data_IF_101423839539
#
_entry.id   IF_101423839539
#
_cell.length_a   1.000
_cell.length_b   1.000
_cell.length_c   1.000
_cell.angle_alpha   90.00
_cell.angle_beta   90.00
_cell.angle_gamma   90.00
#
_symmetry.space_group_name_H-M   'P 1'
#
loop_
_entity.id
_entity.type
_entity.pdbx_description
1 polymer ?
#
# COMPACT_ATOMS: atom_id res chain seq x y z
N UNK A 1 3.77 6.70 36.27
CA UNK A 1 2.75 6.62 36.93
C UNK A 1 2.10 5.13 37.00
N UNK A 2 1.58 4.94 35.54
CA UNK A 2 0.64 3.67 34.72
C UNK A 2 1.91 2.46 34.87
N UNK A 3 3.35 2.92 34.89
CA UNK A 3 4.36 1.24 34.81
C UNK A 3 4.48 0.78 36.22
N UNK A 4 4.41 1.31 37.02
CA UNK A 4 4.45 1.19 38.79
C UNK A 4 2.87 0.29 38.66
N UNK A 5 2.34 0.39 38.79
CA UNK A 5 0.52 -0.39 38.71
C UNK A 5 0.48 -1.09 37.66
N UNK A 6 1.44 -1.80 36.53
CA UNK A 6 1.45 -2.53 35.84
C UNK A 6 2.32 -3.85 36.48
N UNK A 7 3.33 -3.45 37.43
CA UNK A 7 4.37 -4.76 37.91
C UNK A 7 3.59 -5.37 39.11
N UNK A 8 3.05 -4.91 39.66
CA UNK A 8 2.06 -5.55 40.83
C UNK A 8 1.11 -6.83 40.46
N UNK A 9 1.05 -6.99 39.38
CA UNK A 9 0.27 -7.72 38.60
C UNK A 9 1.03 -8.48 37.37
N UNK A 10 1.31 -9.91 37.11
CA UNK A 10 1.94 -10.21 36.09
C UNK A 10 1.38 -10.15 34.84
N UNK A 11 0.68 -9.02 34.58
CA UNK A 11 0.32 -8.68 33.02
C UNK A 11 1.35 -7.60 32.33
N UNK A 12 2.51 -7.44 32.80
CA UNK A 12 3.54 -6.86 32.37
C UNK A 12 3.58 -8.03 30.72
N UNK A 13 3.89 -9.03 31.33
CA UNK A 13 4.15 -10.13 29.63
C UNK A 13 2.89 -10.39 29.10
N UNK A 14 1.98 -10.28 29.82
CA UNK A 14 0.67 -10.25 29.02
C UNK A 14 0.25 -9.07 27.63
N UNK A 15 0.73 -7.84 28.28
CA UNK A 15 0.10 -6.65 27.56
C UNK A 15 1.60 -6.65 27.03
N UNK A 16 2.72 -7.64 26.98
CA UNK A 16 4.25 -7.26 25.94
C UNK A 16 3.86 -8.62 25.07
N UNK A 17 2.86 -9.50 25.41
CA UNK A 17 2.92 -10.59 24.65
C UNK A 17 1.63 -10.12 23.46
N UNK A 18 1.17 -9.54 24.03
CA UNK A 18 -0.75 -8.98 23.35
C UNK A 18 -0.11 -8.02 22.14
N UNK A 19 0.80 -7.02 22.75
CA UNK A 19 1.01 -6.13 21.54
C UNK A 19 1.80 -6.95 20.65
N UNK A 20 2.80 -7.84 20.70
CA UNK A 20 3.56 -8.57 20.04
C UNK A 20 2.88 -9.23 18.64
N UNK A 21 2.03 -10.02 19.33
CA UNK A 21 1.22 -10.45 18.75
C UNK A 21 0.24 -9.55 17.58
N UNK A 22 -0.30 -8.15 18.02
CA UNK A 22 -1.29 -7.18 17.67
C UNK A 22 -0.72 -6.57 16.48
N UNK A 23 0.39 -6.42 16.60
CA UNK A 23 1.54 -5.25 16.11
C UNK A 23 1.74 -5.77 14.48
N UNK A 24 1.96 -7.23 14.35
CA UNK A 24 1.89 -7.48 13.05
C UNK A 24 0.42 -7.46 11.76
N UNK A 25 -0.72 -7.95 12.66
CA UNK A 25 -2.09 -7.88 12.18
C UNK A 25 -2.44 -5.69 12.00
N UNK A 26 -1.88 -5.35 12.98
CA UNK A 26 -1.76 -3.57 13.03
C UNK A 26 -1.14 -3.29 11.56
N UNK A 27 0.02 -3.59 11.79
CA UNK A 27 0.37 -2.76 10.33
C UNK A 27 0.68 -3.46 9.34
N UNK A 28 0.01 -4.73 9.23
CA UNK A 28 -0.57 -5.38 7.79
C UNK A 28 -1.92 -4.21 7.32
N UNK A 29 -2.43 -4.10 8.42
CA UNK A 29 -4.06 -3.01 8.21
C UNK A 29 -3.57 -1.81 8.03
N UNK A 30 -2.88 -1.31 8.65
CA UNK A 30 -2.51 0.10 8.08
C UNK A 30 -1.57 0.08 6.80
N UNK A 31 -1.02 -0.86 6.72
CA UNK A 31 -0.14 -1.02 5.13
C UNK A 31 -1.45 -1.23 4.06
N UNK A 32 -2.15 -1.72 4.33
CA UNK A 32 -3.40 -2.23 3.07
C UNK A 32 -4.17 -0.56 3.21
N UNK A 33 -4.41 -0.17 4.19
CA UNK A 33 -5.44 1.36 4.51
C UNK A 33 -4.58 2.49 3.91
N UNK A 34 -2.98 2.55 3.83
CA UNK A 34 -2.60 3.35 2.98
C UNK A 34 -2.53 3.24 1.39
N UNK A 35 -2.00 1.77 0.84
CA UNK A 35 -2.29 1.50 -0.22
C UNK A 35 -3.56 1.84 -0.83
N UNK A 36 -4.97 1.72 -0.09
CA UNK A 36 -6.36 1.88 -0.71
C UNK A 36 -6.96 3.31 -0.42
N UNK A 37 -5.96 4.33 0.60
CA UNK A 37 -6.25 5.37 0.32
C UNK A 37 -5.15 6.16 -0.83
N UNK A 38 -4.63 5.76 -1.50
CA UNK A 38 -3.24 5.59 -2.74
C UNK A 38 -4.10 5.40 -3.47
N UNK A 39 -4.79 4.28 -3.72
CA UNK A 39 -5.40 4.03 -4.52
C UNK A 39 -7.25 4.76 -5.03
N UNK A 40 -7.22 5.19 -3.90
CA UNK A 40 -8.27 6.33 -4.33
C UNK A 40 -8.31 7.76 -4.25
N UNK A 41 -6.93 8.34 -3.95
CA UNK A 41 -6.66 9.60 -3.71
C UNK A 41 -5.90 9.87 -5.45
N UNK A 42 -5.32 9.04 -5.55
CA UNK A 42 -4.49 9.30 -7.54
C UNK A 42 -5.64 9.56 -8.39
N UNK A 43 -6.60 8.19 -8.59
CA UNK A 43 -7.59 8.32 -9.66
C UNK A 43 -8.14 10.08 -9.85
N UNK A 44 -7.88 10.65 -11.09
CA UNK A 44 -8.54 12.33 -11.30
C UNK A 44 -10.03 11.37 -11.61
N UNK A 45 -10.52 10.57 -11.59
CA UNK A 45 -12.11 10.06 -11.10
C UNK A 45 -12.94 9.65 -9.97
N UNK A 46 -14.31 10.15 -10.35
CA UNK A 46 -14.63 9.87 -9.15
C UNK A 46 -15.28 8.26 -8.43
N UNK A 47 -14.52 7.95 -8.05
CA UNK A 47 -14.46 6.68 -7.69
C UNK A 47 -15.77 6.22 -6.29
N UNK A 48 -16.06 5.01 -6.35
CA UNK A 48 -16.98 4.65 -4.61
C UNK A 48 -15.63 4.28 -4.08
N UNK A 49 -15.59 4.44 -2.45
CA UNK A 49 -14.47 4.38 -1.37
C UNK A 49 -14.80 2.52 -1.12
N UNK A 50 -14.04 1.97 -2.01
CA UNK A 50 -14.08 0.54 -1.81
C UNK A 50 -13.07 0.10 -0.28
N UNK A 51 -13.49 -0.23 0.31
CA UNK A 51 -12.10 -0.34 1.48
C UNK A 51 -11.32 -1.99 0.91
N UNK A 52 -11.97 -3.22 0.95
CA UNK A 52 -11.34 -4.35 -0.15
C UNK A 52 -11.41 -4.41 -1.41
N UNK A 53 -11.03 -3.22 -2.01
CA UNK A 53 -10.28 -3.94 -3.75
C UNK A 53 -9.55 -5.26 -4.32
N UNK A 54 -10.42 -6.12 -5.27
CA UNK A 54 -9.52 -7.07 -5.71
C UNK A 54 -8.19 -6.43 -5.89
N UNK A 55 -7.79 -5.45 -6.25
CA UNK A 55 -6.56 -5.05 -6.58
C UNK A 55 -5.82 -4.81 -5.86
N UNK A 56 -6.11 -4.12 -4.39
CA UNK A 56 -5.59 -3.72 -3.11
C UNK A 56 -4.95 -5.47 -2.25
N UNK A 57 -6.28 -6.15 -2.22
CA UNK A 57 -5.65 -7.17 -2.30
C UNK A 57 -4.21 -8.03 -2.54
N UNK A 58 -4.42 -8.02 -3.73
CA UNK A 58 -3.35 -8.70 -5.08
C UNK A 58 -2.30 -7.65 -4.80
N UNK A 59 -1.88 -6.50 -4.22
CA UNK A 59 -1.04 -5.77 -4.14
C UNK A 59 0.08 -6.42 -3.18
N UNK A 60 -1.06 -5.97 -2.13
CA UNK A 60 -0.12 -6.51 -0.80
C UNK A 60 0.00 -7.93 -0.83
N UNK A 61 -0.38 -8.76 -1.72
CA UNK A 61 0.51 -10.33 -2.09
C UNK A 61 1.63 -10.35 -2.88
N UNK A 62 1.32 -9.53 -3.65
CA UNK A 62 3.07 -9.18 -5.11
C UNK A 62 3.57 -8.46 -3.39
N UNK A 63 3.34 -7.60 -2.90
CA UNK A 63 4.21 -6.60 -2.24
C UNK A 63 4.81 -7.91 -1.03
N UNK A 64 4.60 -8.18 -0.40
CA UNK A 64 5.27 -9.73 0.45
C UNK A 64 5.94 -10.22 -0.36
N UNK A 65 5.47 -10.91 -1.34
CA UNK A 65 6.23 -11.88 -2.72
C UNK A 65 7.45 -11.08 -2.72
N UNK A 66 7.19 -9.86 -3.63
CA UNK A 66 8.87 -9.31 -3.70
C UNK A 66 9.26 -8.77 -3.06
N UNK A 67 8.78 -8.34 -2.02
CA UNK A 67 9.96 -8.54 -0.46
C UNK A 67 10.57 -9.68 0.12
N UNK A 68 10.08 -10.51 -0.31
CA UNK A 68 10.92 -11.95 -0.12
C UNK A 68 11.77 -12.33 -1.05
N UNK A 69 11.40 -12.03 -2.01
CA UNK A 69 12.41 -12.41 -3.40
C UNK A 69 13.52 -11.05 -2.96
N UNK A 70 13.18 -9.55 -2.98
CA UNK A 70 14.30 -8.98 -2.74
C UNK A 70 15.05 -9.45 -1.70
N UNK A 71 14.66 -9.80 -0.48
CA UNK A 71 15.60 -10.23 0.78
C UNK A 71 16.12 -11.41 0.32
N UNK A 72 16.23 -12.32 -0.29
CA UNK A 72 16.82 -13.29 -1.16
C UNK A 72 17.78 -12.87 -2.29
N UNK A 73 17.49 -12.05 -2.95
CA UNK A 73 18.13 -11.25 -3.94
C UNK A 73 19.51 -10.35 -3.35
N UNK A 74 19.41 -9.40 -2.47
CA UNK A 74 20.09 -9.04 -1.57
C UNK A 74 21.20 -10.08 -0.78
N UNK A 75 20.64 -11.22 0.28
CA UNK A 75 21.63 -11.86 0.83
C UNK A 75 22.42 -12.29 0.01
N UNK A 76 21.84 -12.84 -1.45
CA UNK A 76 22.91 -13.98 -2.53
C UNK A 76 23.70 -12.81 -3.01
N UNK A 77 23.39 -11.46 -3.57
CA UNK A 77 23.62 -11.16 -4.55
C UNK A 77 24.48 -9.90 -4.22
N UNK A 78 24.40 -9.06 -3.19
CA UNK A 78 24.38 -7.96 -2.42
C UNK A 78 26.21 -7.58 -1.85
N UNK A 79 27.04 -8.76 -1.65
CA UNK A 79 28.20 -9.16 -1.44
C UNK A 79 29.35 -8.25 -2.36
N UNK A 80 28.37 -7.48 -3.43
CA UNK A 80 29.51 -6.73 -4.01
C UNK A 80 29.69 -5.00 -3.45
N UNK A 81 29.20 -5.33 -2.02
CA UNK A 81 29.88 -4.05 -1.38
C UNK A 81 31.32 -3.74 -1.30
N UNK A 82 32.13 -4.70 -1.22
CA UNK A 82 33.47 -4.91 -1.29
C UNK A 82 33.98 -3.91 -2.44
N UNK A 83 33.12 -3.83 -3.64
CA UNK A 83 33.88 -2.66 -4.68
C UNK A 83 32.86 -1.41 -4.60
N UNK A 84 31.53 -1.48 -4.37
CA UNK A 84 30.96 -0.48 -4.64
C UNK A 84 30.67 0.32 -3.77
N UNK A 85 30.91 0.37 -2.14
CA UNK A 85 30.94 0.60 -1.26
C UNK A 85 29.33 1.34 -0.52
N UNK A 86 29.01 2.82 -0.90
CA UNK A 86 27.90 3.83 -0.41
C UNK A 86 26.99 3.40 -1.78
N UNK A 87 27.57 3.41 -2.87
CA UNK A 87 26.55 3.29 -3.78
C UNK A 87 26.40 2.31 -4.28
N UNK A 88 26.62 0.62 -4.13
CA UNK A 88 25.87 -0.49 -3.74
C UNK A 88 24.46 -0.12 -3.10
N UNK A 89 24.54 0.90 -1.66
CA UNK A 89 23.43 0.67 -0.42
C UNK A 89 22.39 1.32 -1.55
N UNK A 90 22.77 2.57 -1.98
CA UNK A 90 21.88 3.30 -2.78
C UNK A 90 21.18 2.67 -3.64
N UNK A 91 21.61 1.98 -4.44
CA UNK A 91 21.37 0.98 -5.78
C UNK A 91 20.44 0.01 -5.07
N UNK A 92 20.94 -0.81 -3.96
CA UNK A 92 20.07 -2.14 -3.28
C UNK A 92 18.66 -0.98 -3.24
N UNK A 93 18.47 -0.14 -2.52
CA UNK A 93 17.42 1.09 -1.82
C UNK A 93 16.76 1.06 -3.10
N UNK A 94 16.85 1.98 -4.07
CA UNK A 94 16.56 2.61 -5.02
C UNK A 94 15.78 1.17 -5.84
N UNK A 95 16.74 0.29 -5.91
CA UNK A 95 16.01 -1.17 -6.36
C UNK A 95 14.48 -1.89 -5.66
N UNK A 96 14.67 -1.28 -4.60
CA UNK A 96 13.61 -1.53 -3.53
C UNK A 96 12.51 -1.01 -3.80
N UNK A 97 12.74 0.36 -3.67
CA UNK A 97 11.73 1.34 -4.39
C UNK A 97 11.02 1.32 -5.87
N UNK A 98 11.98 1.08 -6.81
CA UNK A 98 11.40 0.62 -8.16
C UNK A 98 10.18 -0.57 -7.79
N UNK A 99 10.92 -1.48 -6.99
CA UNK A 99 9.78 -2.95 -7.10
C UNK A 99 8.75 -2.56 -6.56
N UNK A 100 8.28 -1.78 -5.13
CA UNK A 100 7.40 -1.41 -4.60
C UNK A 100 6.51 -0.86 -5.53
N UNK A 101 7.35 0.52 -6.14
CA UNK A 101 6.17 1.04 -6.57
C UNK A 101 5.88 0.44 -8.58
N UNK A 102 6.31 -1.10 -8.79
CA UNK A 102 5.78 -1.79 -10.17
C UNK A 102 4.64 -2.58 -9.33
N UNK A 103 4.66 -2.78 -8.21
CA UNK A 103 3.93 -3.68 -7.15
C UNK A 103 2.68 -2.98 -7.46
N UNK A 104 2.57 -1.82 -6.34
CA UNK A 104 1.63 -0.45 -6.46
C UNK A 104 0.89 -0.25 -7.50
N UNK A 105 1.59 0.17 -9.34
CA UNK A 105 1.32 0.47 -10.20
C UNK A 105 0.17 -1.16 -11.10
N UNK A 106 1.03 -1.94 -10.89
CA UNK A 106 0.06 -3.60 -11.00
C UNK A 106 -1.62 -3.45 -10.30
N UNK A 107 -0.95 -3.20 -8.80
CA UNK A 107 -2.68 -3.07 -8.78
C UNK A 107 -3.79 -2.59 -8.76
N UNK A 108 -2.95 -1.15 -9.19
CA UNK A 108 -4.37 -0.05 -9.61
C UNK A 108 -4.44 -0.43 -10.72
N UNK A 109 -4.03 -0.82 -11.92
CA UNK A 109 -3.82 -1.51 -13.59
C UNK A 109 -5.13 -2.37 -13.29
N UNK A 110 -4.94 -3.48 -12.28
CA UNK A 110 -5.29 -4.57 -12.40
C UNK A 110 -7.12 -4.20 -11.89
N UNK A 111 -6.93 -3.01 -10.71
CA UNK A 111 -8.37 -2.70 -9.97
C UNK A 111 -9.07 -2.01 -11.27
N UNK A 112 -8.12 -0.84 -12.04
CA UNK A 112 -8.72 -0.44 -13.65
C UNK A 112 -9.28 -1.66 -14.24
N UNK A 113 -8.84 -2.33 -14.60
CA UNK A 113 -9.44 -3.58 -15.75
C UNK A 113 -10.31 -4.25 -14.86
N UNK A 114 -10.40 -4.45 -13.76
CA UNK A 114 -11.57 -5.53 -13.13
C UNK A 114 -13.20 -4.28 -12.91
N UNK A 115 -13.09 -3.10 -12.80
CA UNK A 115 -13.91 -1.86 -13.02
C UNK A 115 -14.29 -1.96 -14.18
N UNK A 116 -13.54 -1.93 -15.28
CA UNK A 116 -13.56 -1.84 -17.18
C UNK A 116 -14.55 -3.30 -17.12
N UNK A 117 -14.59 -4.19 -16.86
CA UNK A 117 -15.60 -5.31 -17.26
C UNK A 117 -16.33 -5.59 -15.87
N UNK A 118 -16.40 -5.13 -15.47
CA UNK A 118 -17.85 -5.27 -14.28
C UNK A 118 -19.44 -4.57 -15.17
N UNK A 119 -19.85 -5.14 -14.72
CA UNK A 119 -21.53 -4.55 -15.14
C UNK A 119 -21.95 -3.15 -14.81
N UNK A 120 -21.32 -3.24 -13.60
CA UNK A 120 -21.55 -1.43 -13.04
C UNK A 120 -20.58 -0.59 -13.67
N UNK A 121 -19.39 -0.91 -14.58
CA UNK A 121 -18.04 -0.44 -14.97
C UNK A 121 -18.59 1.14 -15.65
N UNK A 122 -18.81 2.18 -14.89
CA UNK A 122 -18.60 3.80 -15.50
C UNK A 122 -17.82 3.75 -16.60
N UNK A 123 -18.48 4.20 -17.59
CA UNK A 123 -17.39 4.94 -18.68
C UNK A 123 -16.37 5.57 -18.37
N UNK A 124 -14.87 5.41 -18.86
CA UNK A 124 -13.66 5.91 -18.32
C UNK A 124 -13.94 7.28 -18.52
N UNK A 125 -14.02 8.03 -17.26
CA UNK A 125 -13.26 9.12 -17.04
C UNK A 125 -13.46 10.63 -17.78
N UNK A 126 -14.61 11.02 -18.04
CA UNK A 126 -15.42 12.63 -18.09
C UNK A 126 -15.87 13.11 -16.57
N UNK A 127 -14.98 13.69 -15.78
CA UNK A 127 -15.67 14.71 -15.01
C UNK A 127 -17.11 14.93 -15.77
N UNK A 128 -18.20 15.17 -15.08
CA UNK A 128 -19.35 15.97 -16.00
C UNK A 128 -18.48 17.31 -15.27
N UNK A 129 -18.06 17.87 -16.68
CA UNK A 129 -18.09 19.30 -16.76
C UNK A 129 -19.41 19.90 -16.41
N UNK A 130 -19.52 20.90 -15.55
CA UNK A 130 -21.01 21.73 -15.65
C UNK A 130 -21.65 21.86 -17.13
N UNK A 131 -22.43 21.40 -17.21
CA UNK A 131 -23.03 21.61 -18.73
C UNK A 131 -22.84 23.46 -18.50
N UNK A 132 -22.69 23.54 -20.09
CA UNK A 132 -22.32 24.70 -20.38
C UNK A 132 -23.98 25.71 -20.26
N UNK A 133 -25.15 24.68 -20.50
CA UNK A 133 -26.19 25.38 -20.69
C UNK A 133 -26.78 25.68 -18.83
N UNK A 134 -26.09 25.08 -17.78
CA UNK A 134 -26.33 25.98 -17.02
C UNK A 134 -26.66 27.07 -16.71
N UNK A 135 -28.16 27.47 -17.01
CA UNK A 135 -28.48 28.81 -16.81
C UNK A 135 -27.84 29.43 -15.14
N UNK A 136 -27.82 28.68 -14.19
CA UNK A 136 -26.54 29.67 -13.27
C UNK A 136 -25.40 30.12 -13.94
N UNK A 137 -24.70 29.73 -14.44
CA UNK A 137 -23.54 30.16 -15.06
C UNK A 137 -23.11 31.15 -15.99
N UNK A 138 -24.80 31.65 -16.79
CA UNK A 138 -24.89 32.61 -17.59
C UNK A 138 -25.37 33.91 -16.91
N UNK A 139 -25.36 34.36 -15.89
CA UNK A 139 -25.98 35.11 -15.29
C UNK A 139 -24.67 36.63 -14.63
#
# INVERSE_FOLDING_TARGET
MIAWIAGLVGLEQYLVTLWTWLRWPLAVFLLMLAVALFYYLVPDVEQRFRFITPGSVLSVIAWIAASLAYGFYVKNFANYNAMYGSIGAIIILLLYFYLSAAVVLFGAELNAVIEHHSEDGKDPGERELPDNDDPELKA
#
